data_IF_120718880210
#
_entry.id   IF_120718880210
#
_cell.length_a   1.000
_cell.length_b   1.000
_cell.length_c   1.000
_cell.angle_alpha   90.00
_cell.angle_beta   90.00
_cell.angle_gamma   90.00
#
_symmetry.space_group_name_H-M   'P 1'
#
loop_
_entity.id
_entity.type
_entity.pdbx_description
1 polymer ?
#
# COMPACT_ATOMS: atom_id res chain seq x y z
N UNK A 1 67.91 35.91 46.90
CA UNK A 1 68.20 36.08 45.48
C UNK A 1 67.37 34.49 45.03
N UNK A 2 66.06 34.01 44.38
CA UNK A 2 66.19 34.29 42.76
C UNK A 2 66.96 33.20 42.20
N UNK A 3 65.84 32.38 41.78
CA UNK A 3 66.47 31.55 40.11
C UNK A 3 66.44 29.87 40.54
N UNK A 4 66.16 28.72 39.66
CA UNK A 4 64.72 29.41 39.19
C UNK A 4 64.86 27.67 38.83
N UNK A 5 63.31 27.22 38.81
CA UNK A 5 63.46 25.77 38.55
C UNK A 5 63.79 24.74 37.09
N UNK A 6 64.67 24.25 37.01
CA UNK A 6 64.83 23.18 35.66
C UNK A 6 63.49 22.17 35.62
N UNK A 7 62.76 22.80 34.28
CA UNK A 7 61.50 21.83 33.51
C UNK A 7 62.40 21.51 32.22
N UNK A 8 62.84 20.17 32.01
CA UNK A 8 63.15 19.62 30.86
C UNK A 8 61.57 19.67 30.60
N UNK A 9 61.51 20.21 29.09
CA UNK A 9 60.37 19.43 28.09
C UNK A 9 60.00 17.99 28.20
N UNK A 10 59.72 17.57 28.69
CA UNK A 10 59.27 15.82 28.37
C UNK A 10 58.03 16.12 27.05
N UNK A 11 58.88 15.42 25.79
CA UNK A 11 57.99 15.75 24.44
C UNK A 11 57.30 14.56 24.90
N UNK A 12 55.94 14.59 24.89
CA UNK A 12 55.16 13.60 24.82
C UNK A 12 54.76 13.11 22.93
N UNK A 13 55.19 12.19 22.54
CA UNK A 13 55.12 11.63 21.40
C UNK A 13 53.86 11.37 21.22
N UNK A 14 52.62 11.24 21.34
CA UNK A 14 51.25 10.45 21.43
C UNK A 14 51.62 10.06 19.72
N UNK A 15 51.96 8.40 20.28
CA UNK A 15 51.46 7.10 18.81
C UNK A 15 50.23 6.99 19.19
N UNK A 16 49.57 7.18 17.93
CA UNK A 16 48.38 6.90 17.87
C UNK A 16 48.14 5.44 17.43
N UNK A 17 48.15 4.80 18.30
CA UNK A 17 47.77 3.12 17.50
C UNK A 17 45.98 3.07 17.06
N UNK A 18 46.11 3.17 15.82
CA UNK A 18 44.45 2.58 14.99
C UNK A 18 44.79 1.25 15.38
N UNK A 19 44.09 0.92 16.54
CA UNK A 19 43.12 -0.16 17.11
C UNK A 19 41.42 -0.72 15.72
N UNK A 20 41.68 -2.02 14.90
CA UNK A 20 40.82 -1.62 14.13
C UNK A 20 39.08 -2.06 15.60
N UNK A 21 38.81 -1.24 15.16
CA UNK A 21 37.31 -1.88 16.59
C UNK A 21 36.80 -2.81 15.52
N UNK A 22 36.54 -3.76 16.64
CA UNK A 22 35.99 -4.93 16.20
C UNK A 22 34.04 -4.50 16.40
N UNK A 23 33.80 -4.36 14.81
CA UNK A 23 32.32 -4.81 15.18
C UNK A 23 31.42 -5.59 15.64
N UNK A 24 30.84 -4.99 16.66
CA UNK A 24 29.82 -5.79 17.80
C UNK A 24 28.66 -6.19 16.25
N UNK A 25 28.60 -7.01 15.66
CA UNK A 25 27.41 -7.75 15.30
C UNK A 25 27.59 -8.82 15.23
N UNK A 26 28.15 -9.05 16.37
CA UNK A 26 27.90 -10.97 16.67
C UNK A 26 26.53 -11.26 17.60
N UNK A 27 25.69 -11.21 17.22
CA UNK A 27 24.05 -11.61 17.99
C UNK A 27 23.12 -10.98 17.08
N UNK A 28 22.90 -10.37 16.09
CA UNK A 28 21.51 -9.45 15.30
C UNK A 28 21.12 -10.67 14.25
N UNK A 29 20.41 -11.97 14.68
CA UNK A 29 20.28 -12.82 13.82
C UNK A 29 18.80 -11.92 13.16
N UNK A 30 19.53 -11.18 11.41
CA UNK A 30 18.49 -10.84 10.50
C UNK A 30 17.80 -11.38 9.91
N UNK A 31 16.19 -10.75 9.60
CA UNK A 31 15.17 -11.95 9.32
C UNK A 31 16.10 -12.53 7.38
N UNK A 32 16.87 -11.78 7.26
CA UNK A 32 17.38 -13.10 5.87
C UNK A 32 18.16 -13.89 6.62
N UNK A 33 18.34 -14.33 7.21
CA UNK A 33 18.71 -15.48 8.12
C UNK A 33 17.62 -16.60 8.09
N UNK A 34 16.62 -16.06 8.37
CA UNK A 34 15.64 -17.26 7.98
C UNK A 34 15.37 -17.88 6.62
N UNK A 35 15.59 -18.86 6.63
CA UNK A 35 15.37 -20.13 5.16
C UNK A 35 14.12 -20.70 4.68
N UNK A 36 13.69 -20.86 6.25
CA UNK A 36 12.35 -21.63 6.22
C UNK A 36 11.07 -20.72 5.61
N UNK A 37 10.84 -19.40 5.68
CA UNK A 37 10.05 -18.50 4.97
C UNK A 37 10.25 -18.52 3.63
N UNK A 38 9.37 -19.15 3.03
CA UNK A 38 9.13 -18.72 1.30
C UNK A 38 8.81 -17.46 0.30
N UNK A 39 10.28 -16.45 0.80
CA UNK A 39 10.32 -15.55 -0.25
C UNK A 39 9.35 -15.17 -1.56
N UNK A 40 8.79 -14.80 -1.57
CA UNK A 40 8.37 -14.48 -3.34
C UNK A 40 9.20 -13.55 -3.83
N UNK A 41 10.00 -13.67 -4.98
CA UNK A 41 10.91 -12.98 -5.28
C UNK A 41 10.08 -12.59 -6.68
N UNK A 42 10.09 -11.04 -6.67
CA UNK A 42 9.88 -10.04 -7.62
C UNK A 42 11.31 -10.29 -8.84
N UNK A 43 11.41 -10.64 -10.10
CA UNK A 43 12.36 -10.35 -10.67
C UNK A 43 12.74 -8.54 -11.03
N UNK A 44 13.87 -8.27 -10.27
CA UNK A 44 14.40 -6.83 -10.51
C UNK A 44 14.98 -6.56 -9.38
N UNK A 45 16.54 -5.75 -9.39
CA UNK A 45 17.49 -5.52 -8.98
C UNK A 45 17.28 -3.94 -8.45
N UNK A 46 16.81 -3.72 -7.29
CA UNK A 46 16.67 -2.56 -6.54
C UNK A 46 17.40 -2.21 -5.55
N UNK A 47 18.09 -0.94 -5.35
CA UNK A 47 19.26 -0.40 -5.10
C UNK A 47 19.42 0.60 -3.71
N UNK A 48 17.91 0.17 -3.12
CA UNK A 48 17.62 0.38 -1.83
C UNK A 48 17.60 0.00 -1.10
N UNK A 49 16.73 0.48 0.52
CA UNK A 49 15.82 -0.26 1.37
C UNK A 49 14.65 -0.16 0.62
N UNK A 50 14.60 -1.14 0.09
CA UNK A 50 12.72 -1.47 -0.64
C UNK A 50 12.13 -2.21 0.30
N UNK A 51 12.80 -2.38 1.07
CA UNK A 51 11.90 -3.52 2.40
C UNK A 51 11.45 -2.52 3.59
N UNK A 52 10.68 -1.83 3.53
CA UNK A 52 9.92 -1.44 4.63
C UNK A 52 9.38 -2.60 5.31
N UNK A 53 9.36 -2.07 6.59
CA UNK A 53 8.33 -2.76 8.28
C UNK A 53 7.22 -2.96 8.36
N UNK A 54 6.58 -4.39 7.60
CA UNK A 54 5.70 -4.08 7.61
C UNK A 54 4.37 -3.79 8.85
N UNK A 55 3.85 -2.64 9.05
CA UNK A 55 3.12 -1.99 9.66
C UNK A 55 1.63 -2.70 9.71
N UNK A 56 1.04 -2.76 10.92
CA UNK A 56 -0.90 -2.74 11.33
C UNK A 56 -1.42 -2.12 11.56
N UNK A 57 -2.27 -1.12 10.13
CA UNK A 57 -3.08 -0.03 11.20
C UNK A 57 -3.76 -0.48 11.79
N UNK A 58 -4.41 0.29 13.08
CA UNK A 58 -5.71 0.12 13.20
C UNK A 58 -6.76 0.36 12.52
N UNK A 59 -7.00 1.01 11.51
CA UNK A 59 -7.81 1.68 11.00
C UNK A 59 -7.75 0.91 9.78
N UNK A 60 -7.65 -0.49 9.60
CA UNK A 60 -7.34 -1.06 8.25
C UNK A 60 -7.99 -2.47 8.43
N UNK A 61 -9.22 -2.89 8.02
CA UNK A 61 -9.35 -4.77 7.50
C UNK A 61 -8.60 -5.35 6.79
N UNK A 62 -7.65 -6.35 7.29
CA UNK A 62 -6.53 -6.91 7.05
C UNK A 62 -7.67 -8.52 6.97
N UNK A 63 -8.25 -8.74 7.12
CA UNK A 63 -9.25 -9.97 6.70
C UNK A 63 -10.42 -10.04 7.11
N UNK A 64 -11.19 -10.58 5.73
CA UNK A 64 -12.52 -10.30 6.24
C UNK A 64 -13.60 -10.49 6.85
N UNK A 65 -14.69 -10.02 7.57
CA UNK A 65 -15.32 -10.31 8.55
C UNK A 65 -16.82 -11.06 7.78
N UNK A 66 -17.58 -11.23 8.48
CA UNK A 66 -19.65 -11.60 8.43
C UNK A 66 -20.15 -10.20 7.55
N UNK A 67 -19.74 -9.18 7.99
CA UNK A 67 -20.26 -8.51 7.97
C UNK A 67 -19.33 -6.73 7.04
N UNK A 68 -19.70 -6.06 5.97
CA UNK A 68 -18.98 -5.23 5.65
C UNK A 68 -19.07 -4.03 5.95
N UNK A 69 -18.87 -3.30 7.15
CA UNK A 69 -18.79 -1.82 7.05
C UNK A 69 -17.88 -0.89 6.95
N UNK A 70 -17.96 0.33 6.75
CA UNK A 70 -17.27 1.72 6.31
C UNK A 70 -16.70 2.37 7.35
N UNK A 71 -16.25 1.75 8.74
CA UNK A 71 -15.73 2.77 9.55
C UNK A 71 -14.39 2.23 9.73
N UNK A 72 -14.24 1.19 8.59
CA UNK A 72 -12.43 1.30 8.87
C UNK A 72 -12.34 1.31 7.17
N UNK A 73 -11.05 1.06 6.74
CA UNK A 73 -10.57 0.95 5.58
C UNK A 73 -10.31 -0.50 5.24
N UNK A 74 -10.32 -0.76 3.76
CA UNK A 74 -10.10 -2.38 3.77
C UNK A 74 -8.82 -2.63 3.03
N UNK A 75 -8.38 -3.72 3.08
CA UNK A 75 -7.14 -4.06 2.05
C UNK A 75 -7.47 -4.44 1.42
N UNK A 76 -7.20 -4.83 0.21
CA UNK A 76 -7.72 -5.36 -1.45
C UNK A 76 -7.93 -6.52 -1.17
N UNK A 77 -7.19 -7.65 -0.37
CA UNK A 77 -7.95 -8.92 -0.39
C UNK A 77 -9.09 -9.07 0.17
N UNK A 78 -9.66 -8.12 1.28
CA UNK A 78 -11.12 -7.66 2.10
C UNK A 78 -11.68 -7.31 0.76
N UNK A 79 -11.28 -6.43 0.21
CA UNK A 79 -12.29 -5.82 -0.83
C UNK A 79 -12.70 -6.61 -1.80
N UNK A 80 -11.20 -7.56 -2.46
CA UNK A 80 -11.82 -9.11 -3.52
C UNK A 80 -12.36 -9.59 -2.97
N UNK A 81 -12.54 -10.10 -1.72
CA UNK A 81 -13.56 -11.36 -1.02
C UNK A 81 -14.67 -10.73 -0.94
N UNK A 82 -15.19 -9.74 -1.28
CA UNK A 82 -16.78 -9.40 -0.98
C UNK A 82 -17.52 -9.22 -2.46
N UNK A 83 -16.27 -8.79 -3.37
CA UNK A 83 -16.33 -8.93 -4.77
C UNK A 83 -16.83 -10.14 -5.19
N UNK A 84 -15.96 -11.29 -4.66
CA UNK A 84 -16.47 -12.14 -4.79
C UNK A 84 -17.79 -13.28 -4.46
N UNK A 85 -17.79 -12.71 -3.17
CA UNK A 85 -19.56 -12.97 -2.30
C UNK A 85 -20.17 -12.38 -3.03
N UNK A 86 -20.29 -11.09 -3.67
CA UNK A 86 -21.41 -10.38 -4.62
C UNK A 86 -21.51 -11.04 -6.09
N UNK A 87 -20.82 -11.85 -6.28
CA UNK A 87 -20.44 -12.35 -7.62
C UNK A 87 -21.30 -14.29 -7.33
N UNK A 88 -20.83 -14.29 -6.23
CA UNK A 88 -21.83 -15.21 -6.26
C UNK A 88 -23.27 -15.81 -5.47
N UNK A 89 -23.14 -14.48 -4.98
CA UNK A 89 -24.77 -14.06 -4.50
C UNK A 89 -25.56 -13.57 -5.31
N UNK A 90 -25.22 -13.14 -6.59
CA UNK A 90 -26.11 -11.98 -7.15
C UNK A 90 -25.38 -12.82 -8.92
N UNK A 91 -25.58 -14.06 -9.24
CA UNK A 91 -25.15 -13.60 -10.46
C UNK A 91 -25.83 -13.68 -11.52
N UNK A 92 -26.95 -13.58 -11.23
CA UNK A 92 -27.89 -12.61 -12.64
C UNK A 92 -27.53 -11.39 -12.76
N UNK A 93 -27.03 -10.78 -11.67
CA UNK A 93 -26.86 -9.17 -11.97
C UNK A 93 -25.22 -8.75 -11.81
N UNK A 94 -24.25 -9.48 -11.69
CA UNK A 94 -23.07 -9.31 -10.70
C UNK A 94 -22.24 -10.19 -11.55
N UNK A 95 -21.06 -9.70 -12.64
CA UNK A 95 -20.05 -10.55 -13.06
C UNK A 95 -18.84 -9.89 -12.60
N UNK A 96 -17.88 -10.97 -11.95
CA UNK A 96 -16.65 -10.70 -11.67
C UNK A 96 -15.42 -11.38 -12.57
N UNK A 97 -14.69 -9.99 -12.77
CA UNK A 97 -13.18 -10.95 -13.65
C UNK A 97 -12.01 -10.00 -13.64
N UNK A 98 -10.90 -10.54 -13.48
CA UNK A 98 -9.78 -9.97 -13.69
C UNK A 98 -9.57 -9.09 -14.85
N UNK A 99 -9.45 -8.31 -15.10
CA UNK A 99 -8.86 -7.33 -16.42
C UNK A 99 -7.41 -7.42 -16.98
N UNK A 100 -6.25 -8.26 -15.83
CA UNK A 100 -5.04 -7.96 -15.95
C UNK A 100 -4.59 -8.01 -14.64
N UNK A 101 -3.20 -8.25 -14.52
CA UNK A 101 -2.08 -8.04 -13.58
C UNK A 101 -1.71 -6.91 -13.12
N UNK A 102 -1.23 -7.12 -12.22
CA UNK A 102 -0.15 -5.70 -11.74
C UNK A 102 1.42 -5.80 -11.68
N UNK A 103 1.99 -5.12 -11.52
CA UNK A 103 3.54 -5.22 -11.70
C UNK A 103 3.92 -6.28 -10.59
N UNK A 104 3.58 -6.43 -9.55
CA UNK A 104 3.81 -7.43 -8.82
C UNK A 104 2.89 -8.90 -8.76
N UNK A 105 2.44 -8.56 -9.83
CA UNK A 105 1.20 -10.13 -10.32
C UNK A 105 -0.27 -10.24 -9.17
N UNK A 106 -0.48 -8.88 -8.78
CA UNK A 106 -1.83 -9.02 -8.23
C UNK A 106 -2.78 -8.80 -9.34
N UNK A 107 -3.78 -9.56 -8.83
CA UNK A 107 -5.24 -9.44 -9.95
C UNK A 107 -5.82 -8.25 -9.67
N UNK A 108 -6.24 -7.53 -11.19
CA UNK A 108 -6.62 -5.78 -11.35
C UNK A 108 -8.05 -6.13 -11.33
N UNK A 109 -9.03 -6.81 -10.25
CA UNK A 109 -10.52 -7.37 -10.21
C UNK A 109 -11.70 -6.06 -10.95
N UNK A 110 -12.46 -6.80 -11.51
CA UNK A 110 -13.60 -5.57 -11.88
C UNK A 110 -14.84 -6.48 -12.03
N UNK A 111 -15.62 -5.59 -11.42
CA UNK A 111 -17.29 -5.96 -11.53
C UNK A 111 -18.17 -5.23 -12.77
N UNK A 112 -18.93 -6.50 -13.22
CA UNK A 112 -20.05 -5.74 -13.85
C UNK A 112 -21.66 -5.91 -13.41
N UNK A 113 -22.19 -4.92 -13.03
CA UNK A 113 -23.49 -4.58 -12.42
C UNK A 113 -24.44 -4.40 -13.47
N UNK A 114 -25.42 -5.33 -13.73
CA UNK A 114 -26.51 -5.01 -14.75
C UNK A 114 -27.71 -6.40 -14.43
N UNK A 115 -28.65 -5.97 -14.93
CA UNK A 115 -29.67 -7.32 -14.72
C UNK A 115 -29.66 -7.94 -16.08
N UNK A 116 -28.92 -8.98 -16.12
CA UNK A 116 -28.68 -10.15 -17.22
C UNK A 116 -30.33 -10.37 -17.87
N UNK A 117 -31.14 -10.63 -16.99
CA UNK A 117 -32.90 -10.99 -18.02
C UNK A 117 -33.20 -9.56 -18.93
N UNK A 118 -33.02 -8.34 -18.64
CA UNK A 118 -33.11 -7.47 -19.58
C UNK A 118 -32.23 -6.91 -20.37
N UNK A 119 -30.87 -7.51 -20.76
CA UNK A 119 -30.40 -7.84 -21.83
C UNK A 119 -28.99 -8.27 -21.58
N UNK A 120 -27.30 -8.39 -22.04
CA UNK A 120 -26.58 -8.27 -21.91
C UNK A 120 -25.77 -6.99 -21.26
N UNK A 121 -24.62 -6.63 -20.56
CA UNK A 121 -24.54 -5.58 -20.17
C UNK A 121 -23.63 -4.71 -21.82
N UNK A 122 -23.08 -5.11 -22.99
CA UNK A 122 -22.91 -4.92 -24.48
C UNK A 122 -23.87 -4.58 -24.98
N UNK A 123 -25.07 -4.35 -24.60
CA UNK A 123 -26.09 -3.89 -25.70
C UNK A 123 -27.05 -2.28 -24.77
N UNK A 124 -26.36 -2.49 -23.24
CA UNK A 124 -27.00 -0.98 -22.97
C UNK A 124 -26.02 0.25 -22.35
N UNK A 125 -26.09 1.00 -22.18
CA UNK A 125 -25.64 2.10 -22.19
C UNK A 125 -24.70 2.42 -20.76
N UNK A 126 -23.57 2.69 -20.78
CA UNK A 126 -22.81 1.98 -19.10
C UNK A 126 -22.37 3.08 -18.45
N UNK A 127 -21.97 3.31 -17.32
CA UNK A 127 -21.39 3.94 -16.68
C UNK A 127 -20.08 3.47 -16.19
N UNK A 128 -18.61 3.64 -15.55
CA UNK A 128 -17.30 3.30 -15.39
C UNK A 128 -17.03 4.14 -14.24
N UNK A 129 -16.89 3.44 -13.19
CA UNK A 129 -16.41 4.15 -11.67
C UNK A 129 -15.61 3.11 -11.09
N UNK A 130 -14.15 3.86 -11.72
CA UNK A 130 -12.73 3.46 -11.04
C UNK A 130 -12.57 3.96 -9.58
N UNK A 131 -11.58 3.52 -8.45
CA UNK A 131 -11.04 4.01 -7.49
C UNK A 131 -9.96 3.66 -7.34
N UNK A 132 -9.04 4.75 -6.45
CA UNK A 132 -7.70 4.17 -6.20
C UNK A 132 -6.61 4.10 -7.56
N UNK A 133 -6.82 4.84 -8.27
CA UNK A 133 -5.46 4.73 -9.20
C UNK A 133 -3.98 5.47 -8.69
N UNK A 134 -4.63 6.20 -7.39
CA UNK A 134 -2.93 6.51 -7.16
C UNK A 134 -3.46 6.17 -5.28
N UNK A 135 -2.06 5.01 -4.56
CA UNK A 135 -1.99 4.16 -4.32
C UNK A 135 -2.71 5.03 -2.91
N UNK A 136 -2.47 6.13 -2.13
CA UNK A 136 -2.81 7.08 -1.17
C UNK A 136 -4.17 7.30 -0.95
N UNK A 137 -4.66 7.18 -1.80
CA UNK A 137 -6.17 7.82 -2.24
C UNK A 137 -7.65 6.31 -1.72
N UNK A 138 -6.97 5.79 -0.87
CA UNK A 138 -8.27 4.81 -0.60
C UNK A 138 -9.05 4.96 0.04
N UNK A 139 -10.18 6.45 0.34
CA UNK A 139 -11.41 6.31 0.05
C UNK A 139 -11.89 6.62 -1.09
N UNK A 140 -11.57 6.68 -2.19
CA UNK A 140 -12.03 6.18 -3.53
C UNK A 140 -12.29 5.12 -3.88
N UNK A 141 -11.17 4.26 -2.77
CA UNK A 141 -11.38 2.66 -3.17
C UNK A 141 -13.41 2.40 -2.38
N UNK A 142 -12.84 2.73 -1.54
CA UNK A 142 -13.95 2.77 -0.39
C UNK A 142 -15.34 2.72 -0.90
N UNK A 143 -15.17 4.56 -1.62
CA UNK A 143 -16.63 5.07 -2.59
C UNK A 143 -17.04 3.70 -3.52
N UNK A 144 -15.84 3.10 -3.87
CA UNK A 144 -16.59 2.20 -5.17
C UNK A 144 -17.50 1.19 -4.53
N UNK A 145 -16.55 0.71 -3.47
CA UNK A 145 -17.04 -0.48 -2.84
C UNK A 145 -18.53 -0.28 -1.91
N UNK A 146 -18.49 0.99 -1.66
CA UNK A 146 -19.99 1.63 -1.28
C UNK A 146 -21.13 1.44 -2.06
N UNK A 147 -20.65 2.10 -3.09
CA UNK A 147 -21.41 2.53 -4.15
C UNK A 147 -22.09 0.89 -4.68
N UNK A 148 -21.32 -0.36 -5.15
CA UNK A 148 -21.61 -1.19 -5.51
C UNK A 148 -22.13 -2.17 -4.27
N UNK A 149 -22.13 -2.40 -2.86
CA UNK A 149 -22.81 -2.92 -1.85
C UNK A 149 -24.19 -1.84 -1.74
N UNK A 150 -24.43 -0.68 -1.77
CA UNK A 150 -25.68 0.34 -2.13
C UNK A 150 -26.58 -0.02 -3.18
N UNK A 151 -25.93 -0.08 -4.43
CA UNK A 151 -26.57 -0.84 -5.44
C UNK A 151 -27.36 -1.89 -5.27
N UNK A 152 -26.61 -2.98 -4.42
CA UNK A 152 -27.40 -4.56 -4.32
C UNK A 152 -27.93 -4.51 -3.51
N UNK A 153 -28.04 -4.16 -2.58
CA UNK A 153 -28.79 -3.89 -1.37
C UNK A 153 -30.19 -3.27 -2.05
N UNK A 154 -29.89 -1.87 -2.60
CA UNK A 154 -31.79 -1.37 -3.10
C UNK A 154 -32.50 -2.34 -4.57
N UNK A 155 -31.50 -2.86 -5.11
CA UNK A 155 -32.34 -3.99 -6.09
C UNK A 155 -33.06 -4.80 -5.77
N UNK A 156 -34.60 -4.67 -6.29
CA UNK A 156 -35.87 -4.83 -5.98
C UNK A 156 -36.67 -4.39 -4.92
N UNK A 157 -36.17 -3.50 -4.26
CA UNK A 157 -36.40 -2.75 -2.72
C UNK A 157 -36.74 -0.94 -3.36
N UNK A 158 -35.63 -0.51 -3.56
CA UNK A 158 -35.80 0.66 -4.10
C UNK A 158 -36.32 0.93 -5.46
N UNK A 159 -37.50 1.14 -6.21
CA UNK A 159 -37.36 1.36 -7.10
C UNK A 159 -36.51 2.46 -9.02
N UNK A 160 -35.89 3.53 -7.76
CA UNK A 160 -35.20 3.99 -8.85
C UNK A 160 -33.48 3.14 -8.97
N UNK A 161 -32.82 2.81 -8.37
CA UNK A 161 -31.90 1.73 -8.16
C UNK A 161 -32.42 0.64 -9.19
N UNK A 162 -33.25 -0.64 -8.82
CA UNK A 162 -34.22 -1.56 -9.85
C UNK A 162 -33.82 -0.96 -11.01
N UNK A 163 -34.46 0.35 -11.36
CA UNK A 163 -34.87 0.65 -12.91
C UNK A 163 -33.43 1.10 -13.29
N UNK A 164 -32.47 1.99 -12.61
CA UNK A 164 -30.78 1.92 -13.16
C UNK A 164 -30.62 0.53 -13.47
N UNK A 165 -30.47 -0.44 -12.76
CA UNK A 165 -29.51 -1.67 -12.82
C UNK A 165 -30.07 -2.40 -14.26
N UNK A 166 -31.89 -2.39 -14.25
CA UNK A 166 -32.27 -2.81 -15.44
C UNK A 166 -31.78 -2.15 -16.74
N UNK A 167 -31.78 -0.59 -16.68
CA UNK A 167 -31.50 0.19 -17.92
C UNK A 167 -30.49 -0.18 -18.46
N UNK A 168 -29.31 -0.36 -17.38
CA UNK A 168 -27.78 -0.22 -17.69
C UNK A 168 -26.83 -0.63 -17.05
N UNK A 169 -25.82 -0.76 -17.83
CA UNK A 169 -24.61 -1.66 -17.01
C UNK A 169 -23.41 -0.67 -16.38
N UNK A 170 -23.28 -0.65 -14.96
CA UNK A 170 -22.53 -0.22 -14.10
C UNK A 170 -20.96 -1.03 -14.06
N UNK A 171 -19.99 -0.72 -14.41
CA UNK A 171 -18.47 -1.23 -14.39
C UNK A 171 -17.79 -0.85 -13.37
N UNK A 172 -17.49 -1.32 -12.56
CA UNK A 172 -17.06 -1.58 -10.80
C UNK A 172 -15.73 -1.51 -10.66
N UNK A 173 -14.79 -0.93 -10.24
CA UNK A 173 -13.40 -1.02 -10.31
C UNK A 173 -12.49 -0.32 -9.10
N UNK A 174 -12.69 -1.02 -8.02
CA UNK A 174 -12.54 -0.42 -6.46
C UNK A 174 -10.75 0.13 -6.44
N UNK A 175 -10.27 -0.79 -6.57
CA UNK A 175 -8.72 -0.94 -6.62
C UNK A 175 -8.21 -0.79 -8.20
N UNK A 176 -8.08 0.26 -8.58
CA UNK A 176 -7.30 -0.06 -9.65
C UNK A 176 -5.60 -0.08 -9.79
N UNK A 177 -4.85 0.13 -8.79
CA UNK A 177 -3.64 0.10 -8.25
C UNK A 177 -3.52 -1.11 -7.21
N UNK A 178 -3.65 -2.11 -8.05
CA UNK A 178 -3.37 -2.93 -6.40
C UNK A 178 -2.05 -2.93 -5.58
N UNK A 179 -0.88 -2.63 -6.55
CA UNK A 179 0.60 -3.20 -5.50
C UNK A 179 0.41 -1.73 -5.00
N UNK A 180 0.36 -0.64 -5.24
CA UNK A 180 0.48 0.69 -4.40
C UNK A 180 -0.25 0.91 -3.39
N UNK A 181 -1.84 0.27 -3.56
CA UNK A 181 -2.80 0.04 -2.38
C UNK A 181 -1.99 -1.00 -1.47
N UNK A 182 -1.52 -1.74 -1.86
CA UNK A 182 -0.99 -2.81 -0.71
C UNK A 182 0.05 -2.46 -0.33
N UNK A 183 1.59 -1.67 -0.68
CA UNK A 183 2.10 -0.64 0.30
C UNK A 183 1.48 0.50 1.06
N UNK A 184 0.74 1.73 0.44
CA UNK A 184 0.09 1.66 1.57
C UNK A 184 -0.27 1.40 2.54
N UNK A 185 -1.74 0.66 2.53
CA UNK A 185 -1.75 -0.30 3.91
C UNK A 185 -1.41 -1.03 4.61
N UNK A 186 0.04 -1.52 4.14
CA UNK A 186 0.71 -2.05 5.34
C UNK A 186 2.44 -1.55 5.37
N UNK A 187 2.80 -0.64 5.19
CA UNK A 187 3.75 0.01 5.67
C UNK A 187 3.44 1.85 5.72
N UNK A 188 4.41 2.48 6.17
CA UNK A 188 4.46 3.77 6.75
C UNK A 188 4.65 4.05 5.79
N UNK A 189 4.81 3.81 3.57
CA UNK A 189 4.71 4.70 2.59
C UNK A 189 3.46 5.54 1.93
N UNK A 190 3.75 6.63 2.11
CA UNK A 190 3.04 7.33 1.31
C UNK A 190 3.02 7.41 -0.02
N UNK A 191 3.47 6.60 -0.66
CA UNK A 191 3.74 6.45 -2.41
C UNK A 191 2.32 6.56 -3.48
N UNK A 192 2.15 7.58 -3.90
CA UNK A 192 1.11 8.28 -4.83
C UNK A 192 0.80 7.33 -5.98
N UNK A 193 2.04 6.63 -6.67
CA UNK A 193 2.40 6.09 -7.84
C UNK A 193 1.95 4.28 -7.61
N UNK A 194 2.77 3.73 -8.84
CA UNK A 194 2.50 2.43 -8.69
C UNK A 194 3.71 1.99 -8.14
N UNK A 195 4.19 1.23 -8.21
CA UNK A 195 5.54 -0.05 -7.14
C UNK A 195 6.30 -0.07 -8.10
N UNK A 196 6.84 0.93 -9.40
CA UNK A 196 7.46 0.47 -10.23
C UNK A 196 8.97 1.26 -9.94
N UNK A 197 9.74 0.36 -9.81
CA UNK A 197 11.33 1.37 -9.42
C UNK A 197 11.61 2.61 -9.90
N UNK A 198 11.92 3.26 -9.09
CA UNK A 198 12.27 4.91 -10.02
C UNK A 198 13.25 5.74 -9.00
N UNK A 199 14.42 5.91 -10.25
CA UNK A 199 15.38 6.96 -10.15
C UNK A 199 15.21 8.18 -9.82
N UNK A 200 14.65 8.78 -8.72
CA UNK A 200 14.20 9.89 -8.21
C UNK A 200 15.07 11.21 -8.67
N UNK A 201 16.36 11.03 -8.56
CA UNK A 201 17.53 11.97 -8.87
C UNK A 201 18.19 11.95 -10.25
N UNK A 202 18.20 10.56 -10.90
CA UNK A 202 18.65 10.04 -12.12
C UNK A 202 20.58 10.08 -11.82
N UNK A 203 20.87 9.92 -10.55
CA UNK A 203 22.20 8.75 -9.82
C UNK A 203 22.83 7.89 -10.75
N UNK A 204 21.36 6.81 -10.91
CA UNK A 204 21.33 5.71 -11.24
C UNK A 204 21.12 4.32 -10.17
N UNK A 205 20.79 5.04 -9.26
CA UNK A 205 20.15 4.12 -8.24
C UNK A 205 18.72 4.62 -8.11
N UNK A 206 18.33 3.56 -7.67
CA UNK A 206 16.33 3.23 -7.75
C UNK A 206 16.12 3.01 -6.13
N UNK A 207 14.74 3.89 -5.78
CA UNK A 207 13.93 3.79 -4.40
C UNK A 207 15.19 4.05 -2.99
N UNK A 208 16.39 4.62 -3.09
CA UNK A 208 17.08 4.90 -2.28
C UNK A 208 16.40 5.87 -0.94
N UNK A 209 15.58 7.04 -1.70
CA UNK A 209 15.30 8.60 -0.89
C UNK A 209 13.87 8.06 0.38
N UNK A 210 14.20 6.83 0.94
CA UNK A 210 13.40 6.74 1.80
C UNK A 210 12.89 7.95 3.15
N UNK A 211 11.34 8.26 3.18
CA UNK A 211 11.44 9.30 4.67
C UNK A 211 12.16 8.38 5.97
N UNK A 212 12.48 9.24 6.78
CA UNK A 212 12.84 8.73 7.96
C UNK A 212 11.65 8.56 9.10
N UNK A 213 11.13 7.60 9.44
CA UNK A 213 10.46 7.83 10.66
C UNK A 213 11.14 8.05 11.99
N UNK A 214 11.20 8.92 12.51
CA UNK A 214 11.66 9.52 13.62
C UNK A 214 11.58 9.36 15.18
N UNK A 215 9.96 8.71 15.33
CA UNK A 215 9.22 7.93 16.56
C UNK A 215 9.34 6.73 16.68
N UNK A 216 9.41 6.60 15.67
CA UNK A 216 9.37 4.62 15.21
C UNK A 216 7.50 3.86 15.51
N UNK A 217 6.73 4.95 15.47
CA UNK A 217 5.61 4.46 15.47
C UNK A 217 5.31 4.12 13.97
N UNK A 218 5.72 4.22 12.97
CA UNK A 218 5.68 3.43 11.78
C UNK A 218 4.48 4.54 10.81
N UNK A 219 4.88 5.73 10.82
CA UNK A 219 4.12 7.10 10.55
C UNK A 219 4.98 7.74 10.07
N UNK A 220 5.20 8.23 8.67
CA UNK A 220 5.67 9.46 8.48
C UNK A 220 5.23 10.45 8.20
N UNK A 221 5.19 11.71 9.30
CA UNK A 221 4.68 13.02 9.46
C UNK A 221 5.35 13.72 8.91
N UNK A 222 4.93 14.92 7.80
CA UNK A 222 5.24 15.68 7.64
C UNK A 222 5.62 16.69 8.58
N UNK A 223 6.77 17.42 9.35
CA UNK A 223 6.99 18.16 10.14
C UNK A 223 6.54 19.49 9.80
N UNK A 224 5.77 20.41 10.31
CA UNK A 224 5.25 21.18 10.33
C UNK A 224 6.49 22.53 11.37
N UNK A 225 6.90 23.12 10.35
CA UNK A 225 7.95 24.41 11.38
C UNK A 225 7.19 25.10 11.67
N UNK A 226 7.58 25.73 13.06
CA UNK A 226 6.26 26.63 12.91
C UNK A 226 6.96 28.19 12.75
N UNK A 227 6.01 28.75 11.99
CA UNK A 227 5.55 30.02 11.79
C UNK A 227 6.34 31.14 12.36
N UNK A 228 7.43 31.37 12.40
CA UNK A 228 7.44 32.82 13.76
C UNK A 228 6.89 34.06 13.72
N UNK A 229 5.49 34.05 13.03
CA UNK A 229 4.69 35.04 13.03
C UNK A 229 3.41 35.09 14.04
#
# INVERSE_FOLDING_TARGET
>A
MRQLFASLPVLFLALSVCMPAKSQTSGINFPENDRDTAFYFVTGYRHGISFFPQVRLSSVEYVPGDTLTFDTFHSNDVINHWMRKWADQYPGLVTLYEVGKSYEGRPIMQMTLTNCKTGPDMVKPAAFFEGNRHSGEVTSAESVLWLTQHLLAGYGTDPEITGLIDRYAIYLKPVNNPDGHNLYMNTAQSNRSTVRPDDSDNDGLIDEDSPEDLDGDGIILTVRWKDEK
#
